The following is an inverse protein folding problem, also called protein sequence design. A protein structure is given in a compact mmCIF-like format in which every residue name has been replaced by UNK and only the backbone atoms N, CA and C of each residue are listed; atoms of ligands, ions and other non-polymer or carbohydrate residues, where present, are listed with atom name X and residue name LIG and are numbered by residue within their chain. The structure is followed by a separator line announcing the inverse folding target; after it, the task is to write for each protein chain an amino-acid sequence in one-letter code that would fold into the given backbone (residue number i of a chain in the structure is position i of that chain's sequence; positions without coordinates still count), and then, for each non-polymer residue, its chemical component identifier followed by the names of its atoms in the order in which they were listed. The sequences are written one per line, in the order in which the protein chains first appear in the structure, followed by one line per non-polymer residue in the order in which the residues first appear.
data_IF_447046225512
#
_entry.id   IF_447046225512
#
_cell.length_a   1.000
_cell.length_b   1.000
_cell.length_c   1.000
_cell.angle_alpha   90.00
_cell.angle_beta   90.00
_cell.angle_gamma   90.00
#
_symmetry.space_group_name_H-M   'P 1'
#
loop_
_entity.id
_entity.type
_entity.pdbx_description
1 polymer ?
#
# COMPACT_ATOMS: atom_id res chain seq x y z
N UNK A 1 22.74 9.22 -13.90
CA UNK A 1 21.35 9.09 -14.14
C UNK A 1 19.87 9.88 -13.03
N UNK A 2 19.53 10.42 -14.23
CA UNK A 2 18.73 11.93 -13.18
C UNK A 2 17.27 10.93 -13.48
N UNK A 3 16.64 10.77 -12.48
CA UNK A 3 15.36 10.40 -12.02
C UNK A 3 14.20 11.25 -11.50
N UNK A 4 13.21 11.47 -12.33
CA UNK A 4 12.12 12.69 -11.83
C UNK A 4 10.72 11.84 -11.62
N UNK A 5 10.17 11.91 -10.48
CA UNK A 5 9.07 11.47 -9.43
C UNK A 5 7.98 12.53 -9.61
N UNK A 6 7.13 12.43 -10.46
CA UNK A 6 5.71 13.56 -10.18
C UNK A 6 4.68 13.10 -9.76
N UNK A 7 4.80 14.00 -8.12
CA UNK A 7 3.74 13.60 -7.12
C UNK A 7 4.53 13.29 -5.55
N UNK A 8 4.12 14.48 -4.86
CA UNK A 8 4.94 14.15 -3.41
C UNK A 8 3.96 13.46 -2.41
N UNK A 9 3.14 12.51 -2.47
CA UNK A 9 2.13 11.71 -1.76
C UNK A 9 3.18 10.27 -1.45
N UNK A 10 2.35 9.55 -0.47
CA UNK A 10 3.18 8.43 -0.59
C UNK A 10 3.45 8.38 -1.44
N UNK A 11 2.88 7.40 -2.84
CA UNK A 11 3.99 6.64 -3.79
C UNK A 11 5.15 7.70 -3.80
N UNK A 12 5.10 8.48 -4.04
CA UNK A 12 5.79 9.31 -4.61
C UNK A 12 7.34 9.02 -3.52
N UNK A 13 7.68 9.68 -2.41
CA UNK A 13 8.31 9.43 -1.48
C UNK A 13 8.49 7.89 -1.43
N UNK A 14 7.58 6.75 -1.80
CA UNK A 14 7.85 5.46 -1.50
C UNK A 14 9.39 5.14 -2.61
N UNK A 15 8.98 5.47 -3.85
CA UNK A 15 9.35 5.61 -4.72
C UNK A 15 10.62 6.04 -4.71
N UNK A 16 10.94 7.17 -4.26
CA UNK A 16 12.17 7.78 -4.17
C UNK A 16 13.20 6.90 -2.80
N UNK A 17 12.86 6.37 -1.86
CA UNK A 17 13.54 6.08 -0.95
C UNK A 17 13.91 4.49 -1.74
N UNK A 18 13.28 4.02 -2.75
CA UNK A 18 13.41 3.08 -3.42
C UNK A 18 14.31 3.21 -4.49
N UNK A 19 13.95 4.25 -4.79
CA UNK A 19 15.13 4.60 -5.74
C UNK A 19 16.87 4.98 -5.27
N UNK A 20 16.32 5.77 -4.16
CA UNK A 20 17.62 5.73 -3.47
C UNK A 20 18.35 4.41 -3.05
N UNK A 21 17.59 3.55 -2.45
CA UNK A 21 18.06 2.19 -1.78
C UNK A 21 18.49 1.29 -3.49
N UNK A 22 18.15 1.69 -4.16
CA UNK A 22 18.91 0.67 -5.47
C UNK A 22 19.49 1.39 -6.43
N UNK A 23 19.60 2.75 -6.46
CA UNK A 23 20.39 3.42 -7.40
C UNK A 23 21.14 4.73 -6.39
N UNK A 24 22.15 4.60 -5.73
CA UNK A 24 22.29 5.35 -4.62
C UNK A 24 22.86 6.68 -5.26
N UNK A 25 23.54 6.46 -6.40
CA UNK A 25 24.23 7.25 -7.27
C UNK A 25 23.51 7.89 -8.07
N UNK A 26 22.27 7.78 -7.90
CA UNK A 26 21.33 8.66 -9.21
C UNK A 26 20.74 9.95 -8.31
N UNK A 27 20.79 11.10 -9.12
CA UNK A 27 20.19 12.44 -8.77
C UNK A 27 18.86 12.12 -8.99
N UNK A 28 17.90 12.14 -7.75
CA UNK A 28 16.57 11.68 -7.81
C UNK A 28 15.73 13.54 -7.33
N UNK A 29 14.99 13.42 -8.32
CA UNK A 29 13.98 15.40 -7.99
C UNK A 29 12.55 14.36 -7.61
N UNK A 30 11.79 14.94 -6.67
CA UNK A 30 10.46 14.97 -6.56
C UNK A 30 9.82 16.29 -7.07
N UNK A 31 8.85 16.09 -7.30
CA UNK A 31 7.87 17.43 -7.84
C UNK A 31 6.72 17.44 -7.11
N UNK A 32 6.27 18.05 -6.61
CA UNK A 32 5.29 17.99 -5.80
C UNK A 32 4.39 19.55 -6.15
N UNK A 33 2.85 19.42 -6.78
CA UNK A 33 2.40 20.66 -6.81
C UNK A 33 1.49 20.94 -5.57
N UNK A 34 2.10 22.40 -5.13
CA UNK A 34 1.40 23.35 -4.25
C UNK A 34 -0.04 23.15 -4.14
N UNK A 35 -0.83 23.01 -5.37
CA UNK A 35 -2.25 23.20 -5.85
C UNK A 35 -3.12 21.91 -4.88
N UNK A 36 -2.27 20.65 -5.18
CA UNK A 36 -2.93 19.50 -4.91
C UNK A 36 -2.15 18.69 -3.80
N UNK A 37 -3.92 18.56 -2.27
CA UNK A 37 -3.18 18.39 -1.26
C UNK A 37 -3.27 16.50 -1.49
N UNK A 38 -2.29 15.69 -0.61
CA UNK A 38 -2.15 14.83 -0.76
C UNK A 38 -3.13 13.89 -0.02
N UNK A 39 -3.43 12.80 -0.68
CA UNK A 39 -4.83 12.28 -0.77
C UNK A 39 -4.38 11.67 0.82
N UNK A 40 -4.67 12.06 1.90
CA UNK A 40 -4.17 11.41 3.21
C UNK A 40 -5.33 11.04 4.04
N UNK A 41 -5.77 10.09 3.82
CA UNK A 41 -6.57 9.23 5.13
C UNK A 41 -5.68 8.13 5.55
N UNK A 42 -6.33 7.23 6.58
CA UNK A 42 -5.18 6.16 7.24
C UNK A 42 -5.03 5.08 6.34
N UNK A 43 -4.23 4.70 5.91
CA UNK A 43 -3.71 3.44 4.67
C UNK A 43 -3.56 2.14 5.95
N UNK A 44 -3.94 0.99 4.55
CA UNK A 44 -4.19 -0.55 5.45
C UNK A 44 -3.09 -1.08 4.79
N UNK A 45 -1.96 -1.81 5.40
CA UNK A 45 -1.26 -2.68 4.21
C UNK A 45 -1.78 -3.95 4.73
N UNK A 46 -1.08 -4.55 3.51
CA UNK A 46 -1.22 -6.22 3.40
C UNK A 46 0.50 -6.52 4.45
N UNK A 47 0.74 -8.18 4.33
CA UNK A 47 2.40 -8.21 4.85
C UNK A 47 3.34 -7.62 3.58
N UNK A 48 2.99 -7.82 2.49
CA UNK A 48 3.63 -7.16 1.22
C UNK A 48 4.47 -6.25 1.29
N UNK A 49 3.68 -4.89 2.19
CA UNK A 49 4.43 -3.89 2.88
C UNK A 49 6.07 -4.00 3.48
N UNK A 50 5.92 -4.88 4.21
CA UNK A 50 6.97 -5.27 5.07
C UNK A 50 7.90 -5.81 4.44
N UNK A 51 7.89 -6.36 3.58
CA UNK A 51 8.97 -6.67 2.26
C UNK A 51 9.66 -5.49 2.00
N UNK A 52 8.98 -4.51 1.44
CA UNK A 52 9.63 -3.36 0.92
C UNK A 52 10.16 -2.57 2.41
N UNK A 53 9.80 -2.23 2.91
CA UNK A 53 10.03 -1.69 4.63
C UNK A 53 11.20 -2.53 4.78
N UNK A 54 11.33 -3.52 4.63
CA UNK A 54 12.64 -4.22 4.97
C UNK A 54 13.74 -3.76 3.97
N UNK A 55 13.16 -4.09 2.50
CA UNK A 55 14.18 -3.91 1.55
C UNK A 55 15.23 -2.20 1.65
N UNK A 56 14.09 -1.19 1.71
CA UNK A 56 14.63 0.05 2.34
C UNK A 56 15.04 0.19 3.47
N UNK A 57 15.29 -0.60 4.43
CA UNK A 57 16.18 -0.65 6.01
C UNK A 57 14.95 0.47 7.05
N UNK A 58 13.97 0.28 6.88
CA UNK A 58 12.61 0.92 7.96
C UNK A 58 12.93 0.25 8.87
N UNK A 59 13.04 0.89 10.31
CA UNK A 59 12.98 0.06 11.57
C UNK A 59 11.37 0.68 12.44
N UNK A 60 10.66 -0.41 12.75
CA UNK A 60 9.96 -0.01 13.26
C UNK A 60 9.47 1.16 14.22
N UNK A 61 10.88 1.17 15.28
CA UNK A 61 10.98 1.45 16.55
C UNK A 61 10.97 3.05 15.60
N UNK A 62 11.40 3.85 14.46
CA UNK A 62 11.79 4.48 14.12
C UNK A 62 10.43 5.31 13.94
N UNK A 63 9.91 5.35 12.40
CA UNK A 63 9.02 5.20 11.73
C UNK A 63 7.29 4.80 12.09
N UNK A 64 7.35 3.95 12.90
CA UNK A 64 5.74 3.63 13.14
C UNK A 64 5.21 4.55 14.61
N UNK A 65 6.39 5.29 15.54
CA UNK A 65 5.39 6.37 16.26
C UNK A 65 5.19 7.22 15.73
N UNK A 66 6.04 8.10 14.68
CA UNK A 66 6.15 9.23 13.82
C UNK A 66 4.69 9.30 13.01
N UNK A 67 4.04 8.12 12.78
CA UNK A 67 3.34 7.93 11.59
C UNK A 67 1.61 7.04 12.56
N UNK A 68 1.74 7.69 13.46
CA UNK A 68 0.87 6.66 14.46
C UNK A 68 0.14 4.97 13.87
N UNK A 69 1.04 4.24 13.92
CA UNK A 69 1.54 3.30 13.18
C UNK A 69 0.84 2.01 13.90
N UNK A 70 0.12 1.21 13.41
CA UNK A 70 -0.40 0.23 14.36
C UNK A 70 0.15 -1.49 13.97
N UNK A 71 0.25 -2.46 14.19
CA UNK A 71 0.34 -3.68 13.26
C UNK A 71 -0.79 -3.88 13.19
N UNK A 72 -1.36 -4.97 11.77
CA UNK A 72 -1.99 -5.53 11.24
C UNK A 72 -1.95 -6.69 10.99
N UNK A 73 -2.92 -7.67 11.88
CA UNK A 73 -2.39 -8.99 11.39
C UNK A 73 -3.71 -9.74 10.67
N UNK A 74 -4.32 -9.12 10.26
CA UNK A 74 -5.62 -9.45 9.48
C UNK A 74 -6.64 -8.97 9.08
N UNK A 75 -7.50 -9.16 8.35
CA UNK A 75 -8.68 -8.14 7.74
C UNK A 75 -9.91 -8.94 8.22
N UNK A 76 -11.06 -8.27 8.67
CA UNK A 76 -11.85 -8.30 8.84
C UNK A 76 -12.99 -8.02 8.00
N UNK A 77 -13.70 -9.15 7.52
CA UNK A 77 -15.00 -9.41 6.87
C UNK A 77 -16.21 -9.16 7.23
N UNK A 78 -17.73 -7.86 7.23
CA UNK A 78 -18.36 -8.06 7.69
C UNK A 78 -19.33 -7.77 6.53
N UNK A 79 -20.87 -8.45 6.55
CA UNK A 79 -21.41 -8.19 5.29
C UNK A 79 -21.08 -8.27 3.79
N UNK A 80 -19.76 -9.47 3.94
CA UNK A 80 -19.22 -9.54 2.89
C UNK A 80 -19.43 -9.77 1.48
N UNK A 81 -20.34 -11.69 1.85
CA UNK A 81 -21.25 -11.96 0.76
C UNK A 81 -22.73 -11.86 0.42
N UNK A 82 -23.42 -11.35 1.73
CA UNK A 82 -24.39 -11.01 2.28
C UNK A 82 -25.29 -10.15 3.21
N UNK A 83 -26.13 -9.36 3.56
CA UNK A 83 -26.09 -8.07 4.75
C UNK A 83 -26.91 -9.60 5.90
N UNK A 84 -26.47 -9.44 6.81
CA UNK A 84 -26.19 -10.17 8.49
C UNK A 84 -25.25 -11.28 8.14
N UNK A 85 -24.14 -11.34 7.57
CA UNK A 85 -23.40 -12.53 7.38
C UNK A 85 -22.57 -12.38 9.14
N UNK A 86 -22.74 -13.14 9.78
CA UNK A 86 -21.52 -13.51 10.26
C UNK A 86 -20.01 -12.84 9.99
N UNK A 87 -19.39 -12.06 10.68
CA UNK A 87 -18.23 -11.02 10.83
C UNK A 87 -17.26 -12.24 10.78
N UNK A 88 -16.09 -12.11 10.05
CA UNK A 88 -15.03 -13.53 10.16
C UNK A 88 -13.40 -12.88 9.84
N UNK A 89 -12.86 -13.33 10.22
CA UNK A 89 -11.30 -12.68 10.28
C UNK A 89 -10.58 -13.64 9.15
N UNK A 90 -9.99 -12.50 8.11
CA UNK A 90 -8.61 -13.35 7.08
C UNK A 90 -7.58 -13.04 7.88
N UNK A 91 -6.95 -13.62 8.60
CA UNK A 91 -5.49 -13.38 9.08
C UNK A 91 -4.51 -13.71 8.19
N UNK A 92 -2.97 -13.37 8.42
CA UNK A 92 -2.00 -12.96 7.72
C UNK A 92 -1.07 -14.22 8.18
N UNK A 93 -0.29 -14.88 7.10
CA UNK A 93 0.76 -15.69 7.43
C UNK A 93 -0.11 -17.33 7.46
N UNK A 94 0.39 -18.29 7.40
CA UNK A 94 0.16 -20.00 6.80
C UNK A 94 -0.80 -20.25 8.41
N UNK A 95 -1.77 -21.41 7.84
CA UNK A 95 -3.21 -21.84 9.31
C UNK A 95 -1.66 -22.97 9.95
N UNK A 96 -2.50 -22.74 11.30
CA UNK A 96 -1.98 -23.82 12.10
C UNK A 96 -1.78 -25.18 12.10
N UNK A 97 -1.30 -25.72 10.76
CA UNK A 97 -1.75 -27.39 10.41
C UNK A 97 -0.92 -27.45 9.18
N UNK A 98 -0.38 -29.12 9.29
CA UNK A 98 0.31 -29.79 8.99
C UNK A 98 -0.10 -30.57 8.29
N UNK A 99 -0.88 -30.36 6.76
CA UNK A 99 -1.34 -31.27 6.25
C UNK A 99 -0.67 -31.16 4.68
N UNK A 100 -0.84 -32.17 4.03
CA UNK A 100 -0.20 -32.74 2.47
C UNK A 100 -0.79 -31.52 1.49
N UNK A 101 -2.19 -31.56 1.96
CA UNK A 101 -3.49 -31.53 0.92
C UNK A 101 -4.27 -30.27 1.60
N UNK A 102 -4.01 -29.24 2.02
CA UNK A 102 -4.42 -28.14 2.99
C UNK A 102 -5.68 -27.81 2.08
N UNK A 103 -6.05 -27.34 1.37
CA UNK A 103 -7.08 -26.72 0.12
C UNK A 103 -7.55 -28.24 -0.32
N UNK A 104 -7.71 -29.48 -0.03
CA UNK A 104 -9.00 -30.51 -0.10
C UNK A 104 -9.52 -30.64 0.65
N UNK A 105 -8.35 -30.68 2.15
CA UNK A 105 -9.09 -30.54 3.42
C UNK A 105 -10.01 -29.63 3.87
N UNK A 106 -9.83 -28.44 3.50
CA UNK A 106 -10.86 -26.96 3.50
C UNK A 106 -11.70 -27.24 2.87
N UNK A 107 -11.93 -27.46 1.29
CA UNK A 107 -13.02 -27.58 0.59
C UNK A 107 -13.86 -28.55 1.35
N UNK A 108 -13.99 -29.56 2.00
CA UNK A 108 -14.40 -30.63 2.54
C UNK A 108 -15.07 -30.53 3.90
N UNK A 109 -14.36 -29.24 4.51
CA UNK A 109 -14.51 -28.52 5.92
C UNK A 109 -15.97 -27.58 5.55
N UNK A 110 -16.12 -27.30 4.17
CA UNK A 110 -16.32 -25.87 4.39
C UNK A 110 -17.93 -26.58 3.22
N UNK A 111 -17.97 -27.67 2.49
CA UNK A 111 -19.13 -28.74 2.18
C UNK A 111 -19.42 -29.21 3.68
N UNK A 112 -18.98 -29.24 4.78
CA UNK A 112 -19.85 -30.22 6.29
C UNK A 112 -20.53 -28.26 6.69
N UNK A 113 -20.56 -27.31 6.01
CA UNK A 113 -21.19 -26.44 6.94
C UNK A 113 -20.50 -25.79 7.81
N UNK A 114 -18.93 -25.55 7.79
CA UNK A 114 -18.20 -24.88 8.08
C UNK A 114 -18.10 -23.61 7.68
N UNK A 115 -18.50 -22.50 8.72
CA UNK A 115 -18.44 -20.74 8.58
C UNK A 115 -17.16 -20.71 8.59
N UNK A 116 -16.96 -19.17 7.87
CA UNK A 116 -15.88 -18.81 7.59
C UNK A 116 -15.00 -18.24 8.78
N UNK A 117 -15.48 -17.79 9.99
CA UNK A 117 -15.64 -17.52 10.99
C UNK A 117 -14.78 -18.73 12.26
N UNK A 118 -15.76 -19.97 12.06
CA UNK A 118 -15.12 -20.95 13.07
C UNK A 118 -13.57 -21.16 11.95
N UNK A 119 -13.64 -21.08 10.56
CA UNK A 119 -12.41 -21.89 10.43
C UNK A 119 -11.44 -21.17 10.43
N UNK A 120 -11.21 -19.59 10.46
CA UNK A 120 -10.44 -18.84 11.00
C UNK A 120 -9.91 -19.11 12.17
N UNK A 121 -11.07 -19.00 13.05
CA UNK A 121 -10.54 -18.92 14.93
C UNK A 121 -9.47 -20.43 14.60
N UNK A 122 -10.13 -21.97 14.28
CA UNK A 122 -9.87 -22.94 14.29
C UNK A 122 -8.68 -23.21 13.91
N UNK A 123 -7.60 -22.39 13.12
CA UNK A 123 -6.66 -22.74 12.56
C UNK A 123 -5.44 -21.34 12.40
N UNK A 124 -5.79 -20.13 13.11
CA UNK A 124 -4.95 -19.21 13.04
C UNK A 124 -5.17 -18.55 14.35
N UNK A 125 -4.34 -18.86 15.39
CA UNK A 125 -4.11 -17.93 16.68
C UNK A 125 -4.37 -16.44 16.26
N UNK A 126 -3.91 -15.89 15.49
CA UNK A 126 -3.91 -15.03 15.29
C UNK A 126 -5.49 -13.93 14.77
N UNK A 127 -6.72 -15.30 14.18
CA UNK A 127 -7.81 -14.78 14.13
C UNK A 127 -8.42 -14.03 15.34
N UNK A 128 -8.74 -14.91 16.31
CA UNK A 128 -8.66 -14.58 17.81
C UNK A 128 -8.08 -13.55 18.34
N UNK A 129 -6.79 -13.68 18.12
CA UNK A 129 -6.00 -12.26 18.60
C UNK A 129 -6.34 -11.20 18.20
N UNK A 130 -7.25 -11.00 16.74
CA UNK A 130 -7.16 -9.49 15.91
C UNK A 130 -8.56 -8.86 16.78
N UNK A 131 -9.68 -10.33 17.10
CA UNK A 131 -10.96 -10.00 17.73
C UNK A 131 -10.46 -9.18 19.02
N UNK A 132 -9.30 -9.58 19.68
CA UNK A 132 -9.06 -8.50 20.88
C UNK A 132 -8.03 -7.56 21.05
N UNK A 133 -7.92 -7.31 19.81
CA UNK A 133 -6.54 -5.98 19.30
C UNK A 133 -5.11 -6.79 19.90
N UNK A 134 -5.14 -8.12 20.35
CA UNK A 134 -3.91 -8.61 20.34
C UNK A 134 -2.58 -9.28 19.74
N UNK A 135 -1.73 -9.14 19.41
CA UNK A 135 -0.74 -9.92 19.04
C UNK A 135 -0.29 -11.12 19.46
N UNK A 136 -0.02 -12.16 18.27
CA UNK A 136 -0.07 -13.89 18.67
C UNK A 136 1.39 -14.16 19.30
N UNK A 137 2.13 -13.03 19.63
CA UNK A 137 3.44 -13.33 20.08
C UNK A 137 3.98 -14.44 20.72
N UNK A 138 3.14 -15.53 21.60
CA UNK A 138 3.52 -16.20 22.19
C UNK A 138 3.57 -17.31 21.29
N UNK A 139 2.63 -17.58 20.10
CA UNK A 139 2.60 -18.56 18.88
C UNK A 139 4.30 -18.98 18.39
N UNK A 140 4.33 -19.73 18.18
CA UNK A 140 5.56 -20.32 17.45
C UNK A 140 5.70 -20.28 16.28
N UNK A 141 4.53 -20.27 15.54
CA UNK A 141 4.38 -19.72 13.86
C UNK A 141 4.06 -18.14 13.65
N UNK A 142 3.89 -17.49 14.26
CA UNK A 142 3.59 -16.04 13.99
C UNK A 142 4.97 -15.53 14.56
N UNK A 143 5.22 -14.77 13.14
CA UNK A 143 6.38 -14.16 13.12
C UNK A 143 6.24 -12.86 12.82
N UNK A 144 6.49 -11.58 13.26
CA UNK A 144 6.36 -10.39 13.41
C UNK A 144 6.21 -9.69 12.08
N UNK A 145 8.16 -10.09 11.71
CA UNK A 145 8.16 -9.08 10.00
C UNK A 145 7.07 -10.32 9.34
N UNK A 146 6.76 -10.89 9.43
CA UNK A 146 5.94 -12.14 8.23
C UNK A 146 4.64 -12.21 8.11
N UNK A 147 4.08 -11.98 8.88
CA UNK A 147 3.01 -12.12 9.48
C UNK A 147 1.68 -10.82 10.16
N UNK A 148 2.47 -9.75 9.79
CA UNK A 148 2.44 -8.39 9.68
C UNK A 148 2.08 -7.38 9.01
N UNK A 149 1.11 -6.52 8.15
CA UNK A 149 0.60 -5.49 7.65
C UNK A 149 0.99 -4.25 9.13
N UNK A 150 0.39 -3.31 8.36
CA UNK A 150 -0.10 -1.79 9.06
C UNK A 150 -1.15 -1.32 9.24
N UNK A 151 -1.51 -0.64 10.25
CA UNK A 151 -2.37 0.76 9.74
C UNK A 151 -1.26 2.30 10.35
N UNK A 152 -1.81 3.03 9.49
CA UNK A 152 -0.33 4.12 9.48
C UNK A 152 -1.42 5.44 8.68
N UNK A 153 -1.14 6.83 9.05
CA UNK A 153 -1.49 8.07 8.39
C UNK A 153 -0.52 8.04 7.96
N UNK A 154 -0.81 8.23 6.46
CA UNK A 154 -0.08 8.29 5.15
C UNK A 154 0.11 9.72 4.90
N UNK A 155 -0.04 10.60 5.05
CA UNK A 155 0.60 12.00 5.11
C UNK A 155 2.07 12.07 6.27
N UNK A 156 1.48 11.51 7.34
CA UNK A 156 2.94 11.55 8.42
C UNK A 156 3.70 10.37 7.74
N UNK A 157 3.54 9.62 7.23
CA UNK A 157 4.71 8.21 6.74
C UNK A 157 5.05 9.01 5.41
N UNK A 158 4.26 9.73 4.38
CA UNK A 158 5.09 10.48 2.98
C UNK A 158 6.19 11.05 3.89
N UNK A 159 5.60 12.40 4.84
CA UNK A 159 7.02 13.14 5.20
C UNK A 159 7.74 12.41 6.27
N UNK A 160 7.55 11.64 6.61
CA UNK A 160 8.38 11.07 7.48
C UNK A 160 9.59 10.29 6.87
N UNK A 161 9.25 9.61 5.20
CA UNK A 161 9.93 9.12 4.38
C UNK A 161 10.86 10.43 3.70
N UNK A 162 10.47 11.70 3.14
CA UNK A 162 10.97 12.82 2.94
C UNK A 162 12.20 13.46 4.08
N UNK A 163 11.90 13.47 5.07
CA UNK A 163 12.80 14.19 5.95
C UNK A 163 13.61 13.02 6.85
N UNK A 164 13.32 11.65 6.65
CA UNK A 164 14.17 10.82 7.34
C UNK A 164 14.94 9.74 6.37
N UNK A 165 14.26 9.70 5.20
CA UNK A 165 14.92 8.73 4.06
C UNK A 165 15.52 9.63 2.95
N UNK A 166 14.99 10.39 2.68
CA UNK A 166 14.89 11.15 1.25
C UNK A 166 16.04 12.51 0.88
N UNK A 167 16.60 12.73 2.22
CA UNK A 167 17.24 13.98 2.90
C UNK A 167 18.08 13.95 1.14
N UNK A 168 18.64 13.87 0.59
CA UNK A 168 19.25 13.68 -0.63
C UNK A 168 18.54 14.19 -1.91
N UNK A 169 17.25 13.91 -1.73
CA UNK A 169 16.46 14.22 -3.09
C UNK A 169 15.99 15.47 -3.35
N UNK A 170 16.23 15.85 -4.63
CA UNK A 170 16.13 16.93 -5.16
C UNK A 170 14.56 17.59 -4.85
N UNK A 171 13.92 18.53 -4.14
CA UNK A 171 12.17 18.34 -4.13
C UNK A 171 11.99 19.70 -4.79
N UNK A 172 11.13 19.41 -5.94
CA UNK A 172 10.86 20.76 -6.43
C UNK A 172 9.39 21.66 -6.13
N UNK A 173 9.04 22.35 -5.51
CA UNK A 173 7.40 22.75 -5.10
C UNK A 173 6.84 23.61 -7.01
N UNK A 174 6.27 22.70 -7.81
CA UNK A 174 6.08 23.09 -8.64
C UNK A 174 4.94 22.36 -9.37
N UNK A 175 4.50 23.10 -10.40
CA UNK A 175 3.00 22.28 -11.64
C UNK A 175 3.96 21.69 -12.54
N UNK A 176 3.47 20.68 -12.95
CA UNK A 176 4.07 20.25 -14.48
C UNK A 176 2.76 20.53 -14.84
N UNK A 177 3.17 21.44 -16.17
CA UNK A 177 2.15 22.31 -16.81
C UNK A 177 2.16 21.54 -18.37
N UNK A 178 3.17 21.08 -18.81
CA UNK A 178 3.21 20.38 -20.18
C UNK A 178 4.26 18.98 -20.04
N UNK A 179 4.12 18.35 -21.19
CA UNK A 179 5.22 17.22 -21.27
C UNK A 179 5.66 17.16 -22.90
N UNK A 180 6.03 16.69 -23.63
CA UNK A 180 6.72 16.37 -24.33
C UNK A 180 7.22 14.47 -25.08
N UNK A 181 6.29 14.12 -25.48
CA UNK A 181 6.82 12.46 -25.47
C UNK A 181 6.99 12.41 -26.98
N UNK A 182 8.12 11.45 -27.31
CA UNK A 182 8.20 10.58 -28.77
C UNK A 182 8.85 9.82 -28.64
N UNK A 183 7.37 8.81 -29.33
CA UNK A 183 7.16 7.79 -29.28
C UNK A 183 6.86 7.08 -28.20
N UNK A 184 7.81 6.36 -27.42
CA UNK A 184 6.89 5.93 -25.74
C UNK A 184 8.11 6.27 -24.70
N UNK A 185 8.71 7.14 -25.17
CA UNK A 185 10.05 7.76 -24.30
C UNK A 185 9.32 9.42 -24.25
N UNK A 186 9.08 9.68 -23.13
CA UNK A 186 9.16 11.34 -22.39
C UNK A 186 10.57 12.08 -22.38
N UNK A 187 10.37 12.92 -23.25
CA UNK A 187 11.61 13.95 -23.53
C UNK A 187 12.14 15.02 -22.48
N UNK A 188 11.06 15.52 -22.39
CA UNK A 188 11.13 16.63 -21.75
C UNK A 188 9.45 17.03 -20.76
N UNK A 189 9.66 17.36 -19.41
CA UNK A 189 8.56 18.06 -18.53
C UNK A 189 8.27 19.42 -18.85
N UNK A 190 7.76 20.33 -18.68
CA UNK A 190 7.63 21.34 -18.43
C UNK A 190 7.05 21.95 -17.15
N UNK A 191 7.97 22.28 -15.81
CA UNK A 191 7.32 22.41 -14.69
C UNK A 191 7.83 24.07 -14.49
N UNK A 192 6.73 24.66 -14.11
CA UNK A 192 6.63 26.26 -14.25
C UNK A 192 7.40 26.82 -15.12
N UNK A 193 6.72 26.55 -16.29
CA UNK A 193 7.30 26.94 -17.77
C UNK A 193 8.78 27.02 -18.00
N UNK A 194 8.96 26.12 -16.54
CA UNK A 194 10.65 25.94 -17.16
C UNK A 194 11.16 24.31 -17.75
N UNK A 195 11.63 23.88 -18.39
CA UNK A 195 12.19 22.88 -19.48
C UNK A 195 13.22 21.97 -18.22
N UNK A 196 12.55 20.51 -17.87
CA UNK A 196 13.63 19.70 -17.89
C UNK A 196 13.55 18.09 -18.58
N UNK A 197 14.54 17.47 -18.13
CA UNK A 197 15.40 16.56 -19.06
C UNK A 197 15.73 15.37 -17.94
N UNK A 198 15.17 14.24 -18.02
CA UNK A 198 15.43 13.30 -16.97
C UNK A 198 15.68 12.08 -17.80
N UNK A 199 16.35 11.09 -17.44
CA UNK A 199 16.74 9.38 -17.90
C UNK A 199 15.62 8.66 -18.17
N UNK A 200 14.66 8.73 -16.52
CA UNK A 200 13.29 8.15 -15.96
C UNK A 200 12.85 9.17 -15.39
N UNK A 201 11.44 8.82 -15.97
CA UNK A 201 10.44 9.42 -14.82
C UNK A 201 9.21 8.53 -14.34
N UNK A 202 8.87 8.69 -13.31
CA UNK A 202 7.73 8.24 -12.36
C UNK A 202 6.46 9.04 -12.13
N UNK A 203 5.40 8.51 -12.59
CA UNK A 203 4.02 8.72 -12.44
C UNK A 203 3.77 8.66 -10.93
N UNK A 204 3.71 9.26 -10.15
CA UNK A 204 3.12 9.13 -9.04
C UNK A 204 2.04 10.23 -8.85
N UNK A 205 1.48 10.60 -9.95
CA UNK A 205 -0.23 11.36 -9.56
C UNK A 205 -1.52 11.23 -9.22
N UNK A 206 -1.23 9.48 -9.02
CA UNK A 206 -3.06 8.94 -8.53
C UNK A 206 -3.37 9.46 -10.02
N UNK A 207 -4.85 8.76 -9.60
CA UNK A 207 -6.12 8.78 -10.50
C UNK A 207 -5.96 9.95 -11.84
N UNK A 208 -5.20 11.20 -11.66
CA UNK A 208 -4.38 11.90 -12.66
C UNK A 208 -3.84 11.70 -13.62
N UNK A 209 -3.07 10.62 -13.73
CA UNK A 209 -2.09 9.88 -14.33
C UNK A 209 -1.87 10.50 -15.27
N UNK A 210 -1.14 11.98 -15.05
CA UNK A 210 -0.51 12.79 -15.80
C UNK A 210 0.55 12.70 -17.40
N UNK A 211 1.60 11.56 -16.72
CA UNK A 211 2.15 11.08 -17.94
C UNK A 211 1.42 9.82 -18.53
N UNK A 212 0.73 9.69 -18.20
CA UNK A 212 0.16 8.14 -19.18
C UNK A 212 -0.97 9.01 -19.86
N UNK A 213 -0.90 8.46 -21.61
CA UNK A 213 -1.76 8.68 -22.30
C UNK A 213 -2.68 7.40 -22.92
N UNK A 214 -2.69 6.43 -21.77
CA UNK A 214 -3.93 5.48 -22.33
C UNK A 214 -4.93 6.24 -21.42
N UNK A 215 -6.08 5.20 -22.46
CA UNK A 215 -7.11 5.76 -22.21
C UNK A 215 -8.04 4.87 -20.96
N UNK A 216 -8.67 5.40 -20.07
CA UNK A 216 -9.17 4.75 -18.67
C UNK A 216 -10.02 3.66 -19.33
N UNK A 217 -9.78 2.47 -18.66
CA UNK A 217 -10.95 1.13 -18.64
C UNK A 217 -11.80 1.36 -18.05
N UNK A 218 -13.03 1.68 -18.00
CA UNK A 218 -13.74 2.01 -17.17
C UNK A 218 -14.51 0.57 -16.86
N UNK A 219 -14.28 0.24 -15.47
CA UNK A 219 -14.42 -1.29 -14.31
C UNK A 219 -15.86 -0.79 -13.86
N UNK A 220 -16.51 0.36 -13.88
CA UNK A 220 -17.49 0.49 -13.35
C UNK A 220 -18.74 -0.48 -13.03
N UNK A 221 -19.01 -1.54 -14.07
CA UNK A 221 -20.12 -2.48 -14.48
C UNK A 221 -19.97 -4.00 -13.28
N UNK A 222 -18.30 -3.60 -13.27
CA UNK A 222 -17.44 -4.87 -12.50
C UNK A 222 -17.70 -4.14 -11.06
N UNK A 223 -17.98 -3.37 -10.69
CA UNK A 223 -17.43 -2.65 -9.36
C UNK A 223 -19.06 -2.55 -8.73
N UNK A 224 -19.76 -2.06 -9.13
CA UNK A 224 -20.88 -2.09 -8.57
C UNK A 224 -21.52 -3.34 -7.59
N UNK A 225 -21.34 -4.01 -7.83
CA UNK A 225 -21.36 -5.37 -6.99
C UNK A 225 -20.48 -5.35 -5.92
N UNK A 226 -19.25 -4.57 -5.53
CA UNK A 226 -18.17 -5.15 -4.91
C UNK A 226 -17.77 -3.97 -3.66
N UNK A 227 -18.65 -2.49 -3.93
CA UNK A 227 -18.65 -1.51 -2.82
C UNK A 227 -19.63 -1.15 -2.78
N UNK A 228 -19.92 -1.46 -1.60
CA UNK A 228 -21.22 -1.06 -0.48
C UNK A 228 -20.64 0.21 0.22
N UNK A 229 -19.80 1.12 -0.07
CA UNK A 229 -19.50 2.38 0.47
C UNK A 229 -19.81 3.30 -0.56
N UNK A 230 -19.84 2.74 -1.84
CA UNK A 230 -20.68 4.20 -2.56
C UNK A 230 -22.23 4.33 -2.53
N UNK A 231 -23.18 3.23 -1.41
CA UNK A 231 -24.78 3.03 -1.89
C UNK A 231 -25.14 3.96 -0.63
N UNK A 232 -24.08 4.51 0.54
CA UNK A 232 -24.57 6.00 1.44
C UNK A 232 -24.45 6.88 0.68
N UNK A 233 -24.79 7.70 -0.44
CA UNK A 233 -24.21 8.70 -1.04
C UNK A 233 -25.40 9.67 -1.97
N UNK A 234 -26.45 8.51 -1.64
CA UNK A 234 -27.90 8.85 -2.18
C UNK A 234 -28.87 9.33 -1.03
#
# INVERSE_FOLDING_TARGET
MNIYIIGGGSSGWMTATTMLTKFPEAKITVVESPDVPPVGVGESTTQYFRIWADYVGLKDEEWMPACDATYKISVRFSNFHDVDDTPWQYPFGAPNINLAHPDVWFWNQYKRGWSNDKFARDYWVAAECAEHNLLPIKDPNFKLKKNTGFHFDAVKFANWLRDNKCQSVNRIIGRVDDFERVGDEIKYLWIDEKQHEADLYFDCTGFTSLLNNSEWLDYSCLLYTSDAADDVAS
#
